data_IF_008428492567
#
_entry.id   IF_008428492567
#
_cell.length_a   1.000
_cell.length_b   1.000
_cell.length_c   1.000
_cell.angle_alpha   90.00
_cell.angle_beta   90.00
_cell.angle_gamma   90.00
#
_symmetry.space_group_name_H-M   'P 1'
#
loop_
_entity.id
_entity.type
_entity.pdbx_description
1 polymer ?
#
# COMPACT_ATOMS: atom_id res chain seq x y z
N UNK A 1 -2.54 -23.60 33.54
CA UNK A 1 -1.94 -23.43 32.80
C UNK A 1 -2.89 -23.73 31.35
N UNK A 2 -4.32 -23.36 31.36
CA UNK A 2 -4.91 -23.07 30.43
C UNK A 2 -5.20 -21.73 29.84
N UNK A 3 -4.86 -21.03 30.76
CA UNK A 3 -4.97 -19.57 30.08
C UNK A 3 -4.14 -18.55 29.55
N UNK A 4 -2.64 -19.31 29.39
CA UNK A 4 -1.50 -18.85 28.55
C UNK A 4 -1.63 -19.66 27.60
N UNK A 5 -2.55 -21.26 27.45
CA UNK A 5 -2.55 -21.37 25.68
C UNK A 5 -3.80 -20.67 25.01
N UNK A 6 -4.45 -20.18 25.77
CA UNK A 6 -5.59 -19.31 24.98
C UNK A 6 -4.80 -18.30 24.58
N UNK A 7 -4.05 -17.55 25.81
CA UNK A 7 -3.51 -16.06 25.29
C UNK A 7 -2.75 -15.97 23.87
N UNK A 8 -1.71 -17.47 24.03
CA UNK A 8 -1.09 -17.64 23.14
C UNK A 8 -1.86 -17.69 21.66
N UNK A 9 -2.39 -18.69 21.70
CA UNK A 9 -3.82 -18.46 20.20
C UNK A 9 -4.06 -17.45 19.83
N UNK A 10 -4.63 -16.92 20.90
CA UNK A 10 -5.09 -15.16 20.34
C UNK A 10 -3.86 -14.41 19.49
N UNK A 11 -2.96 -14.48 20.06
CA UNK A 11 -1.96 -13.71 20.10
C UNK A 11 -1.29 -13.86 18.42
N UNK A 12 -1.28 -15.82 18.19
CA UNK A 12 -0.67 -16.02 17.07
C UNK A 12 -1.93 -16.09 16.06
N UNK A 13 -3.58 -16.00 16.02
CA UNK A 13 -4.19 -15.54 15.40
C UNK A 13 -3.71 -13.57 14.80
N UNK A 14 -3.85 -13.16 16.03
CA UNK A 14 -3.65 -11.65 15.82
C UNK A 14 -2.48 -11.48 14.74
N UNK A 15 -1.01 -12.28 14.98
CA UNK A 15 0.16 -12.01 14.14
C UNK A 15 -0.32 -12.39 12.87
N UNK A 16 -1.09 -13.59 12.71
CA UNK A 16 -1.75 -13.99 11.27
C UNK A 16 -2.05 -12.97 10.83
N UNK A 17 -3.02 -12.12 11.24
CA UNK A 17 -3.95 -10.95 10.94
C UNK A 17 -3.30 -10.26 9.93
N UNK A 18 -1.95 -9.38 10.26
CA UNK A 18 -0.97 -8.96 9.50
C UNK A 18 -0.10 -9.19 8.75
N UNK A 19 -0.29 -10.50 8.68
CA UNK A 19 0.00 -11.10 7.02
C UNK A 19 -1.08 -11.25 6.91
N UNK A 20 -2.46 -10.69 6.58
CA UNK A 20 -3.11 -10.84 5.66
C UNK A 20 -2.94 -10.68 3.99
N UNK A 21 -3.21 -11.18 3.18
CA UNK A 21 -3.04 -10.71 2.07
C UNK A 21 -3.18 -9.29 1.68
N UNK A 22 -4.55 -8.59 2.14
CA UNK A 22 -5.14 -7.30 2.11
C UNK A 22 -3.87 -6.00 2.89
N UNK A 23 -3.43 -6.75 4.31
CA UNK A 23 -2.75 -5.97 4.41
C UNK A 23 -0.86 -5.86 3.64
N UNK A 24 -0.92 -6.76 2.71
CA UNK A 24 0.52 -6.75 2.18
C UNK A 24 0.27 -5.60 0.97
N UNK A 25 -1.31 -5.87 0.17
CA UNK A 25 -1.47 -4.52 -0.86
C UNK A 25 -1.55 -3.13 -0.53
N UNK A 26 -2.47 -3.33 1.02
CA UNK A 26 -2.17 -1.53 1.65
C UNK A 26 -0.60 -1.08 1.50
N UNK A 27 0.22 -1.92 1.96
CA UNK A 27 1.50 -1.49 1.88
C UNK A 27 2.57 -1.31 1.06
N UNK A 28 2.30 -2.30 -0.05
CA UNK A 28 2.82 -2.51 -0.99
C UNK A 28 2.02 -1.12 -1.94
N UNK A 29 1.11 -0.39 -2.19
CA UNK A 29 0.77 0.73 -2.34
C UNK A 29 1.35 1.61 -1.68
N UNK A 30 1.24 1.62 -0.85
CA UNK A 30 2.25 2.72 0.17
C UNK A 30 3.61 3.11 -0.19
N UNK A 31 4.26 1.70 -0.63
CA UNK A 31 5.85 2.00 -0.94
C UNK A 31 6.06 1.96 -2.40
N UNK A 32 4.97 1.89 -3.12
CA UNK A 32 4.70 1.90 -4.51
C UNK A 32 5.08 4.02 -4.69
N UNK A 33 3.76 4.53 -3.67
CA UNK A 33 3.72 6.27 -3.64
C UNK A 33 4.81 6.54 -3.61
N UNK A 34 5.82 6.04 -2.09
CA UNK A 34 6.77 6.55 -1.40
C UNK A 34 7.92 6.48 -2.12
N UNK A 35 8.22 5.03 -3.04
CA UNK A 35 9.42 4.98 -3.59
C UNK A 35 9.58 5.83 -5.19
N UNK A 36 8.07 6.04 -5.79
CA UNK A 36 8.09 6.87 -6.90
C UNK A 36 8.42 8.43 -7.02
N UNK A 37 7.67 8.82 -5.27
CA UNK A 37 7.86 10.40 -4.98
C UNK A 37 9.07 10.88 -4.96
N UNK A 38 9.72 9.99 -3.85
CA UNK A 38 11.03 9.68 -3.23
C UNK A 38 12.01 9.86 -4.35
N UNK A 39 11.85 8.24 -5.22
CA UNK A 39 13.07 8.44 -6.17
C UNK A 39 12.74 9.83 -7.36
N UNK A 40 11.20 10.52 -7.39
CA UNK A 40 11.89 11.66 -8.34
C UNK A 40 12.13 12.58 -7.46
N UNK A 41 11.74 13.28 -6.66
CA UNK A 41 12.23 14.28 -5.71
C UNK A 41 13.57 13.82 -5.51
N UNK A 42 14.12 12.98 -5.17
CA UNK A 42 15.72 12.68 -4.59
C UNK A 42 16.13 12.97 -6.03
N UNK A 43 15.99 12.45 -7.30
CA UNK A 43 16.33 12.54 -8.59
C UNK A 43 17.00 13.93 -8.90
N UNK A 44 15.39 14.48 -9.50
CA UNK A 44 15.47 16.08 -9.30
C UNK A 44 16.26 17.36 -8.18
N UNK A 45 15.92 16.85 -7.38
CA UNK A 45 16.98 17.84 -6.04
C UNK A 45 18.68 17.29 -6.87
N UNK A 46 19.44 16.28 -7.05
CA UNK A 46 20.21 15.95 -6.93
C UNK A 46 20.97 16.04 -8.42
N UNK A 47 20.27 15.96 -9.00
CA UNK A 47 20.71 16.33 -11.17
C UNK A 47 20.02 17.49 -11.76
N UNK A 48 19.11 18.65 -10.92
CA UNK A 48 17.95 19.47 -11.50
C UNK A 48 17.15 19.03 -12.53
N UNK A 49 16.65 17.99 -12.75
CA UNK A 49 15.80 17.65 -13.45
C UNK A 49 14.45 16.96 -13.35
N UNK A 50 13.86 18.73 -12.83
CA UNK A 50 12.56 18.90 -12.85
C UNK A 50 11.47 18.60 -14.15
N UNK A 51 12.04 18.91 -15.23
CA UNK A 51 11.24 18.67 -16.00
C UNK A 51 11.61 17.74 -17.06
N UNK A 52 12.27 16.49 -16.35
CA UNK A 52 12.65 15.08 -17.50
C UNK A 52 11.50 14.44 -17.59
N UNK A 53 11.46 14.30 -18.62
CA UNK A 53 10.47 13.44 -19.10
C UNK A 53 10.44 12.13 -19.68
N UNK A 54 11.55 11.76 -18.88
CA UNK A 54 12.25 10.48 -18.62
C UNK A 54 11.76 9.55 -17.13
N UNK A 55 12.22 11.08 -16.57
CA UNK A 55 11.55 10.95 -15.00
C UNK A 55 10.39 10.53 -14.58
N UNK A 56 8.94 11.52 -15.27
CA UNK A 56 8.21 11.48 -15.47
C UNK A 56 7.47 9.80 -15.88
N UNK A 57 7.72 9.52 -16.91
CA UNK A 57 7.64 8.77 -17.62
C UNK A 57 7.78 6.99 -16.43
N UNK A 58 8.68 7.10 -15.59
CA UNK A 58 8.99 6.22 -14.65
C UNK A 58 8.05 6.34 -13.21
N UNK A 59 7.92 7.68 -12.87
CA UNK A 59 7.73 7.79 -11.46
C UNK A 59 6.27 7.93 -11.56
N UNK A 60 5.73 8.53 -12.32
CA UNK A 60 4.32 8.73 -12.78
C UNK A 60 3.02 7.76 -12.78
N UNK A 61 3.46 6.45 -13.80
CA UNK A 61 2.79 5.18 -13.67
C UNK A 61 3.06 4.48 -12.00
N UNK A 62 4.37 4.50 -11.71
CA UNK A 62 4.48 3.96 -10.40
C UNK A 62 3.76 4.78 -9.22
N UNK A 63 3.21 5.91 -9.05
CA UNK A 63 2.58 6.48 -8.20
C UNK A 63 1.30 6.67 -8.31
N UNK A 64 0.91 6.48 -10.12
CA UNK A 64 -0.50 6.62 -10.21
C UNK A 64 -1.16 4.92 -9.66
N UNK A 65 -0.38 3.90 -10.04
CA UNK A 65 -0.82 2.65 -9.94
C UNK A 65 -1.05 2.38 -8.13
N UNK A 66 0.23 3.21 -7.55
CA UNK A 66 0.26 3.31 -6.20
C UNK A 66 -1.06 3.65 -5.62
N UNK A 67 -2.17 4.73 -5.93
CA UNK A 67 -3.06 5.54 -5.57
C UNK A 67 -4.11 4.68 -6.23
N UNK A 68 -4.18 3.80 -7.73
CA UNK A 68 -5.46 2.72 -7.92
C UNK A 68 -5.46 2.01 -7.17
N UNK A 69 -4.42 1.18 -5.91
CA UNK A 69 -4.12 0.53 -5.69
C UNK A 69 -4.85 0.53 -4.26
N UNK A 70 -4.41 1.48 -3.69
CA UNK A 70 -5.50 1.96 -2.19
C UNK A 70 -6.86 2.58 -2.83
N UNK A 71 -7.04 2.72 -3.94
CA UNK A 71 -8.74 3.02 -4.26
C UNK A 71 -9.32 1.90 -4.59
N UNK A 72 -8.87 1.16 -5.07
CA UNK A 72 -9.32 -0.49 -5.09
C UNK A 72 -9.79 -1.03 -3.84
N UNK A 73 -9.20 -1.12 -2.95
CA UNK A 73 -9.19 -1.45 -1.62
C UNK A 73 -9.87 -0.84 -0.93
N UNK A 74 -10.13 0.66 -1.24
CA UNK A 74 -11.05 1.56 -0.44
C UNK A 74 -12.96 1.12 -1.18
N UNK A 75 -12.93 0.83 -2.41
CA UNK A 75 -14.43 0.54 -3.10
C UNK A 75 -14.94 -0.67 -2.92
N UNK A 76 -13.54 -1.70 -2.36
CA UNK A 76 -13.81 -3.48 -1.44
C UNK A 76 -15.02 -3.09 -0.41
N UNK A 77 -14.54 -2.03 0.08
CA UNK A 77 -15.01 -1.93 1.47
C UNK A 77 -15.94 -0.81 1.79
N UNK A 78 -16.98 -0.46 0.56
CA UNK A 78 -17.99 0.31 0.60
C UNK A 78 -19.25 -0.40 0.88
N UNK A 79 -19.43 -0.15 2.06
CA UNK A 79 -20.91 -0.95 2.55
C UNK A 79 -22.19 -0.36 1.42
N UNK A 80 -22.16 0.38 0.49
CA UNK A 80 -22.99 0.47 -0.02
C UNK A 80 -23.60 -0.63 -1.23
N UNK A 81 -22.58 -1.05 -2.18
CA UNK A 81 -22.23 -1.88 -2.97
C UNK A 81 -22.91 -3.27 -2.57
N UNK A 82 -23.03 -3.70 -0.98
CA UNK A 82 -23.41 -5.34 -0.67
C UNK A 82 -24.94 -5.64 -0.85
N UNK A 83 -26.05 -4.16 -0.93
CA UNK A 83 -27.12 -4.36 -0.68
C UNK A 83 -27.89 -3.79 -2.05
N UNK A 84 -27.39 -4.19 -3.33
CA UNK A 84 -27.77 -4.20 -4.33
C UNK A 84 -27.60 -5.42 -5.23
N UNK A 85 -27.12 -6.35 -4.64
CA UNK A 85 -27.09 -7.77 -5.19
C UNK A 85 -28.48 -8.79 -4.82
#
# INVERSE_FOLDING_TARGET
>A
MAQASRSAKEIMKQAGSYLTVRNFYRLFAFIMIISGAGFYLGWSIAYDTWTDIGLYSFAVPLILFGILLLALDLEKHNPQEKNSE
#
